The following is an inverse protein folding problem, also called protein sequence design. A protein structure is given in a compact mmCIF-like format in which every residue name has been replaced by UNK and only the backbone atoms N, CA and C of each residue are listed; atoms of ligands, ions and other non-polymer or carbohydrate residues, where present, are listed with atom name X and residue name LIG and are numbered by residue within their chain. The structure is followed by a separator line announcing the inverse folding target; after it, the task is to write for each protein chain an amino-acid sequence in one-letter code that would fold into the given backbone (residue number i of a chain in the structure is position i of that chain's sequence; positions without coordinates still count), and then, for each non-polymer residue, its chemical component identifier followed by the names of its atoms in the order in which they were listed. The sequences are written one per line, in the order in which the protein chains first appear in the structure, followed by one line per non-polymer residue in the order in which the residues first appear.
data_IF_001445172942
#
_entry.id   IF_001445172942
#
_cell.length_a   1.000
_cell.length_b   1.000
_cell.length_c   1.000
_cell.angle_alpha   90.00
_cell.angle_beta   90.00
_cell.angle_gamma   90.00
#
_symmetry.space_group_name_H-M   'P 1'
#
loop_
_entity.id
_entity.type
_entity.pdbx_description
1 polymer ?
#
# COMPACT_ATOMS: atom_id res chain seq x y z
N UNK A 1 -13.21 -7.32 -3.49
CA UNK A 1 -12.19 -6.41 -4.01
C UNK A 1 -11.91 -6.89 -5.00
N UNK A 2 -12.52 -6.18 -6.54
CA UNK A 2 -12.06 -6.48 -7.81
C UNK A 2 -10.84 -5.57 -8.07
N UNK A 3 -10.48 -5.05 -7.30
CA UNK A 3 -9.66 -3.35 -8.63
C UNK A 3 -8.07 -3.84 -7.79
N UNK A 4 -7.59 -4.62 -7.21
CA UNK A 4 -6.38 -4.66 -6.91
C UNK A 4 -5.37 -5.66 -8.20
N UNK A 5 -5.96 -6.68 -8.65
CA UNK A 5 -5.54 -7.41 -9.86
C UNK A 5 -5.13 -5.92 -11.00
N UNK A 6 -5.99 -5.41 -10.87
CA UNK A 6 -6.07 -4.39 -12.11
C UNK A 6 -5.02 -2.93 -11.69
N UNK A 7 -5.23 -2.57 -10.11
CA UNK A 7 -3.98 -1.48 -10.27
C UNK A 7 -2.70 -2.05 -10.17
N UNK A 8 -2.25 -3.64 -9.76
CA UNK A 8 -1.03 -4.32 -9.55
C UNK A 8 -0.58 -4.17 -11.01
N UNK A 9 -1.09 -4.73 -12.16
CA UNK A 9 -1.05 -5.10 -13.61
C UNK A 9 -0.86 -3.72 -14.19
N UNK A 10 -1.51 -2.42 -13.94
CA UNK A 10 -1.60 -1.43 -14.68
C UNK A 10 0.34 -0.96 -13.78
N UNK A 11 0.10 -0.55 -12.59
CA UNK A 11 1.39 0.54 -12.05
C UNK A 11 2.93 -0.60 -12.38
N UNK A 12 2.24 -1.91 -12.51
CA UNK A 12 3.42 -2.93 -12.25
C UNK A 12 3.95 -2.80 -13.94
N UNK A 13 3.29 -2.67 -15.10
CA UNK A 13 3.63 -2.71 -16.34
C UNK A 13 4.26 -1.70 -16.83
N UNK A 14 3.37 -0.32 -16.14
CA UNK A 14 3.79 1.31 -16.91
C UNK A 14 5.32 2.14 -15.68
N UNK A 15 5.55 1.60 -14.51
CA UNK A 15 6.29 2.12 -13.66
C UNK A 15 7.52 0.63 -13.30
N UNK A 16 7.27 -0.15 -13.59
CA UNK A 16 8.09 -1.22 -12.69
C UNK A 16 7.85 -1.48 -11.49
N UNK A 17 6.59 -1.07 -10.81
CA UNK A 17 6.21 -0.88 -9.34
C UNK A 17 5.78 -2.62 -9.16
N UNK A 18 6.28 -3.22 -7.72
CA UNK A 18 6.26 -4.50 -7.29
C UNK A 18 5.51 -4.10 -6.04
N UNK A 19 4.26 -5.28 -6.02
CA UNK A 19 3.51 -5.67 -4.71
C UNK A 19 3.28 -6.90 -4.27
N UNK A 20 3.18 -6.63 -2.93
CA UNK A 20 2.78 -7.67 -1.92
C UNK A 20 1.59 -7.57 -1.23
N UNK A 21 0.53 -8.92 -1.23
CA UNK A 21 -0.46 -8.52 -1.24
C UNK A 21 -0.57 -9.15 0.40
N UNK A 22 -1.46 -8.63 1.80
CA UNK A 22 -1.51 -9.03 2.91
C UNK A 22 -2.67 -9.27 3.67
N UNK A 23 -3.58 -9.47 2.57
CA UNK A 23 -4.88 -9.91 2.35
C UNK A 23 -5.85 -9.43 1.57
N UNK A 24 -7.00 -9.65 1.73
CA UNK A 24 -7.66 -9.48 0.51
C UNK A 24 -8.02 -7.88 0.38
N UNK A 25 -7.78 -7.16 1.19
CA UNK A 25 -8.59 -5.83 1.53
C UNK A 25 -6.88 -5.16 1.34
N UNK A 26 -5.78 -5.34 1.34
CA UNK A 26 -4.91 -4.57 1.16
C UNK A 26 -3.01 -5.01 0.84
N UNK A 27 -2.56 -4.02 -0.10
CA UNK A 27 -1.60 -4.59 -1.03
C UNK A 27 -0.74 -3.16 -0.52
N UNK A 28 0.64 -3.61 -0.57
CA UNK A 28 1.89 -2.86 -0.44
C UNK A 28 2.07 -2.34 -1.86
N UNK A 29 3.46 -1.65 -2.27
CA UNK A 29 3.93 -1.61 -3.20
C UNK A 29 5.16 -0.71 -2.61
N UNK A 30 6.69 -1.12 -3.68
CA UNK A 30 7.91 -0.54 -3.13
C UNK A 30 8.17 -0.43 -5.47
N UNK A 31 9.80 -0.22 -5.37
CA UNK A 31 10.05 0.27 -6.39
C UNK A 31 9.42 1.79 -7.12
N UNK A 32 8.30 2.40 -6.68
CA UNK A 32 8.33 3.87 -6.97
C UNK A 32 8.99 5.16 -6.61
N UNK A 33 10.52 4.71 -5.33
CA UNK A 33 11.46 5.53 -5.05
C UNK A 33 10.96 5.88 -3.26
N UNK A 34 9.95 5.31 -3.20
CA UNK A 34 9.04 5.50 -1.93
C UNK A 34 8.09 3.77 -1.73
N UNK A 35 8.12 3.19 -0.49
CA UNK A 35 7.32 2.60 -0.24
C UNK A 35 5.72 2.62 0.09
N UNK A 36 4.68 2.33 -0.02
CA UNK A 36 3.57 2.53 0.28
C UNK A 36 2.32 1.77 -0.30
N UNK A 37 1.39 1.73 -0.07
CA UNK A 37 -0.11 0.87 -0.17
C UNK A 37 -0.81 1.11 -0.14
N UNK A 38 -2.15 0.18 -1.03
CA UNK A 38 -3.60 0.29 -1.09
C UNK A 38 -4.39 -0.09 -0.34
N UNK A 39 -5.70 0.50 0.37
CA UNK A 39 -6.35 -0.01 1.28
C UNK A 39 -7.85 0.07 0.40
N UNK A 40 -8.19 -1.29 0.19
CA UNK A 40 -9.14 -1.12 -0.58
C UNK A 40 -10.80 -1.11 0.30
N UNK A 41 -10.59 -1.03 1.77
CA UNK A 41 -11.97 -1.04 2.39
C UNK A 41 -12.32 0.79 2.80
N UNK A 42 -10.96 1.43 2.56
CA UNK A 42 -11.32 3.19 2.33
C UNK A 42 -12.60 3.29 1.48
N UNK A 43 -13.20 3.84 1.69
CA UNK A 43 -14.62 4.33 1.19
C UNK A 43 -14.29 5.29 0.42
N UNK A 44 -14.89 6.12 -0.67
CA UNK A 44 -14.64 7.18 -1.67
C UNK A 44 -15.12 8.15 -0.66
N UNK A 45 -14.95 9.70 -0.23
CA UNK A 45 -15.56 10.41 0.33
C UNK A 45 -15.38 10.37 2.36
N UNK A 46 -14.59 8.60 2.39
CA UNK A 46 -14.68 8.89 3.66
C UNK A 46 -13.21 8.50 4.15
N UNK A 47 -12.49 8.65 3.76
CA UNK A 47 -10.94 9.47 4.12
C UNK A 47 -10.91 10.22 5.22
N UNK A 48 -10.86 9.93 6.72
CA UNK A 48 -10.36 10.77 7.65
C UNK A 48 -9.03 10.52 7.10
N UNK A 49 -8.18 11.84 6.86
CA UNK A 49 -7.20 12.26 6.48
C UNK A 49 -5.86 12.52 6.90
N UNK A 50 -5.41 10.98 6.68
CA UNK A 50 -4.42 10.12 6.77
C UNK A 50 -3.52 9.67 6.12
N UNK A 51 -2.23 10.03 6.30
CA UNK A 51 -1.30 9.26 5.43
C UNK A 51 -1.10 7.89 6.73
N UNK A 52 -1.23 6.36 6.39
CA UNK A 52 -0.41 5.66 7.03
C UNK A 52 0.84 6.09 7.28
N UNK A 53 1.68 5.94 8.02
CA UNK A 53 2.99 6.24 8.78
C UNK A 53 3.30 4.95 9.03
N UNK A 54 4.44 4.61 8.19
CA UNK A 54 4.75 2.58 8.63
C UNK A 54 6.63 3.62 9.17
N UNK A 55 6.54 3.48 10.56
CA UNK A 55 8.32 3.81 10.90
C UNK A 55 9.15 2.37 11.18
N UNK A 56 10.20 2.01 10.46
CA UNK A 56 11.19 1.39 10.66
C UNK A 56 11.88 1.39 11.28
N UNK A 57 12.27 0.52 12.43
CA UNK A 57 13.01 0.89 13.79
C UNK A 57 13.98 -0.73 13.87
N UNK A 58 15.23 -1.19 13.85
CA UNK A 58 15.80 -2.46 14.20
C UNK A 58 15.81 -2.59 15.53
N UNK A 59 15.39 -1.65 16.69
CA UNK A 59 15.40 -1.68 17.89
C UNK A 59 14.29 -0.67 18.91
N UNK A 60 13.23 -1.23 18.99
CA UNK A 60 12.49 -0.23 19.27
C UNK A 60 12.47 0.07 21.23
N UNK A 61 12.31 1.13 21.69
CA UNK A 61 12.77 1.14 23.02
C UNK A 61 11.86 1.01 23.90
N UNK A 62 12.13 -0.25 24.49
CA UNK A 62 10.50 -0.34 25.93
C UNK A 62 10.19 0.92 26.32
N UNK A 63 8.83 1.25 25.87
CA UNK A 63 8.27 2.31 26.67
C UNK A 63 7.85 2.27 28.57
#
# INVERSE_FOLDING_TARGET
MNENAATKAFYGSVFGWQFQDWGPDYISFSGAGIDGGFDGTCKPGMAGTGVLVVLFADDLPQM
#
